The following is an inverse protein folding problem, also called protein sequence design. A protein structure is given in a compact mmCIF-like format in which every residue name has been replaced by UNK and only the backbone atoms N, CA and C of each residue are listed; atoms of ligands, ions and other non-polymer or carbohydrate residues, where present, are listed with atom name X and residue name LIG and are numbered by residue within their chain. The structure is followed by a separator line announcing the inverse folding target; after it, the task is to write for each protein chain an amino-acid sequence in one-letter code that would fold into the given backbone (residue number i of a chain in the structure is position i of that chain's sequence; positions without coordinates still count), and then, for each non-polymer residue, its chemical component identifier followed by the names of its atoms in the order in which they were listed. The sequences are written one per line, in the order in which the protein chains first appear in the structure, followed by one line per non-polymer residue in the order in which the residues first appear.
data_IF_195846882628
#
_entry.id   IF_195846882628
#
_cell.length_a   1.000
_cell.length_b   1.000
_cell.length_c   1.000
_cell.angle_alpha   90.00
_cell.angle_beta   90.00
_cell.angle_gamma   90.00
#
_symmetry.space_group_name_H-M   'P 1'
#
loop_
_entity.id
_entity.type
_entity.pdbx_description
1 polymer ?
#
# COMPACT_ATOMS: atom_id res chain seq x y z
N UNK A 1 -7.56 10.78 -2.70
CA UNK A 1 -6.16 10.69 -2.70
C UNK A 1 -5.57 12.09 -2.37
N UNK A 2 -5.75 13.83 -2.99
CA UNK A 2 -5.53 14.89 -2.65
C UNK A 2 -5.61 14.69 -0.77
N UNK A 3 -6.69 14.55 -0.68
CA UNK A 3 -6.72 14.81 0.75
C UNK A 3 -6.02 13.97 2.09
N UNK A 4 -5.15 13.04 1.37
CA UNK A 4 -3.73 12.40 2.04
C UNK A 4 -3.05 13.92 2.36
N UNK A 5 -2.91 14.40 1.24
CA UNK A 5 -1.79 15.86 1.23
C UNK A 5 -2.40 16.68 2.59
N UNK A 6 -3.63 17.36 2.27
CA UNK A 6 -4.41 18.41 2.36
C UNK A 6 -4.84 18.05 3.81
N UNK A 7 -5.16 16.32 4.67
CA UNK A 7 -5.85 16.35 5.58
C UNK A 7 -5.12 15.33 6.00
N UNK A 8 -3.58 15.53 6.78
CA UNK A 8 -3.28 14.18 7.27
C UNK A 8 -4.02 13.61 8.62
N UNK A 9 -4.44 14.66 9.39
CA UNK A 9 -5.08 14.24 10.60
C UNK A 9 -6.76 13.36 10.34
N UNK A 10 -7.03 13.11 9.22
CA UNK A 10 -8.27 12.53 8.93
C UNK A 10 -7.75 11.22 8.22
N UNK A 11 -7.75 10.17 9.88
CA UNK A 11 -7.59 8.85 9.72
C UNK A 11 -8.82 7.88 8.77
N UNK A 12 -9.85 8.62 7.98
CA UNK A 12 -10.32 7.90 7.14
C UNK A 12 -9.03 7.46 5.64
N UNK A 13 -8.50 8.31 5.84
CA UNK A 13 -7.41 8.46 4.42
C UNK A 13 -5.88 7.98 4.52
N UNK A 14 -5.62 8.37 5.99
CA UNK A 14 -4.57 8.60 6.28
C UNK A 14 -4.13 7.08 7.02
N UNK A 15 -3.23 6.25 6.43
CA UNK A 15 -3.24 4.94 6.92
C UNK A 15 -2.37 5.15 8.30
N UNK A 16 -1.69 5.95 8.17
CA UNK A 16 -0.28 6.47 9.70
C UNK A 16 -1.25 6.15 11.08
N UNK A 17 -2.55 6.92 10.66
CA UNK A 17 -3.68 7.04 11.74
C UNK A 17 -3.78 5.38 12.98
N UNK A 18 -3.56 4.44 11.92
CA UNK A 18 -3.71 3.26 12.45
C UNK A 18 -2.83 2.98 13.55
N UNK A 19 -1.50 3.23 13.60
CA UNK A 19 -0.33 3.52 14.31
C UNK A 19 -0.60 4.48 15.52
N UNK A 20 -0.90 3.56 16.66
CA UNK A 20 -0.82 4.50 17.86
C UNK A 20 0.71 5.57 18.19
N UNK A 21 1.49 5.17 17.25
CA UNK A 21 2.70 6.36 17.39
C UNK A 21 2.42 7.30 16.76
N UNK A 22 1.45 7.31 15.66
CA UNK A 22 1.17 9.05 15.21
C UNK A 22 0.50 9.74 15.99
N UNK A 23 -0.21 9.57 16.81
CA UNK A 23 -0.89 10.26 18.03
C UNK A 23 0.75 10.53 19.26
N UNK A 24 1.09 9.63 19.17
CA UNK A 24 2.06 9.68 20.03
C UNK A 24 3.23 10.33 19.89
N UNK A 25 3.28 10.99 18.51
CA UNK A 25 4.46 11.26 17.86
C UNK A 25 4.02 12.94 18.05
N UNK A 26 2.69 13.58 18.15
CA UNK A 26 2.45 14.65 18.65
C UNK A 26 3.15 15.22 19.64
N UNK A 27 3.71 14.58 20.87
CA UNK A 27 4.02 15.32 21.71
C UNK A 27 5.54 15.72 21.75
N UNK A 28 6.19 14.78 20.72
CA UNK A 28 7.67 15.71 20.15
C UNK A 28 7.98 16.22 18.74
N UNK A 29 7.86 17.63 18.93
CA UNK A 29 7.44 18.26 17.16
C UNK A 29 8.31 17.43 16.63
N UNK A 30 9.98 17.56 16.57
CA UNK A 30 10.87 16.82 15.41
C UNK A 30 10.35 15.65 15.27
N UNK A 31 9.69 14.85 16.26
CA UNK A 31 9.68 13.38 15.72
C UNK A 31 8.36 13.28 14.47
N UNK A 32 7.58 14.42 15.17
CA UNK A 32 6.20 14.92 14.44
C UNK A 32 6.42 15.28 13.30
N UNK A 33 7.31 16.38 13.02
CA UNK A 33 7.60 16.59 11.46
C UNK A 33 7.67 15.73 10.40
N UNK A 34 8.75 14.95 11.03
CA UNK A 34 9.77 13.47 10.39
C UNK A 34 8.33 12.37 9.62
N UNK A 35 7.77 12.24 11.11
CA UNK A 35 6.20 11.20 10.65
C UNK A 35 5.55 11.65 9.70
N UNK A 36 5.15 13.43 9.21
CA UNK A 36 4.57 13.58 8.54
C UNK A 36 4.96 13.73 7.33
N UNK A 37 6.01 14.02 7.40
CA UNK A 37 7.38 13.94 6.05
C UNK A 37 7.11 12.40 5.54
N UNK A 38 7.13 11.70 6.29
CA UNK A 38 7.25 10.05 5.82
C UNK A 38 5.77 9.96 4.92
N UNK A 39 4.58 10.09 6.23
CA UNK A 39 3.26 10.13 5.52
C UNK A 39 2.93 11.03 3.79
N UNK A 40 3.36 11.98 3.87
CA UNK A 40 3.32 12.94 2.58
C UNK A 40 4.30 12.35 1.37
N UNK A 41 5.00 12.05 1.49
CA UNK A 41 6.17 10.98 0.64
C UNK A 41 5.91 9.42 0.60
N UNK A 42 5.01 9.35 0.93
CA UNK A 42 4.63 7.95 0.75
C UNK A 42 2.70 8.56 -0.05
N UNK A 43 2.23 9.27 0.03
CA UNK A 43 0.71 9.68 -0.69
C UNK A 43 1.42 10.24 -1.65
N UNK A 44 2.52 10.70 -1.85
CA UNK A 44 2.93 11.15 -3.36
C UNK A 44 3.33 10.03 -4.29
N UNK A 45 3.91 9.46 -3.77
CA UNK A 45 4.48 7.76 -4.52
C UNK A 45 3.07 7.05 -4.70
N UNK A 46 2.04 7.02 -3.90
CA UNK A 46 0.82 6.53 -4.84
C UNK A 46 0.10 7.16 -5.41
N UNK A 47 0.28 8.76 -4.94
CA UNK A 47 -0.27 9.31 -6.55
C UNK A 47 0.41 9.06 -8.38
N UNK A 48 1.42 8.78 -7.59
CA UNK A 48 2.89 8.60 -9.35
C UNK A 48 2.13 7.26 -10.00
N UNK A 49 1.95 6.43 -8.84
CA UNK A 49 1.87 4.90 -9.36
C UNK A 49 0.65 4.89 -10.04
N UNK A 50 -0.87 5.40 -9.00
CA UNK A 50 -1.72 5.75 -9.99
C UNK A 50 -2.38 6.35 -10.91
N UNK A 51 -1.33 7.45 -11.47
CA UNK A 51 -1.33 8.10 -12.54
C UNK A 51 -1.17 7.26 -13.76
N UNK A 52 0.62 6.74 -13.64
CA UNK A 52 1.18 6.01 -14.08
C UNK A 52 -0.04 4.60 -14.45
N UNK A 53 -0.63 3.75 -13.71
CA UNK A 53 -1.12 2.70 -14.07
C UNK A 53 -2.87 3.08 -14.73
N UNK A 54 -3.27 4.59 -14.74
CA UNK A 54 -4.16 4.50 -15.61
C UNK A 54 -4.03 5.13 -16.97
N UNK A 55 -2.27 5.87 -17.18
CA UNK A 55 -1.92 5.77 -18.58
C UNK A 55 -1.56 4.78 -19.38
N UNK A 56 -1.05 3.60 -18.69
CA UNK A 56 -0.50 2.10 -19.14
C UNK A 56 -2.45 1.51 -19.55
N UNK A 57 -2.98 1.43 -18.63
CA UNK A 57 -4.51 0.90 -18.94
C UNK A 57 -4.84 1.44 -19.88
N UNK A 58 -4.66 3.01 -20.70
CA UNK A 58 -5.73 3.55 -21.89
C UNK A 58 -4.52 3.13 -22.68
N UNK A 59 -3.41 3.13 -22.46
CA UNK A 59 -2.74 3.37 -24.21
C UNK A 59 -2.04 2.09 -23.69
N UNK A 60 -1.42 1.41 -23.58
CA UNK A 60 -0.66 0.00 -23.64
C UNK A 60 -0.88 -0.96 -24.28
N UNK A 61 -0.14 -1.18 -25.18
CA UNK A 61 -0.49 -2.67 -25.56
C UNK A 61 -0.40 -3.74 -24.59
N UNK A 62 -1.52 -5.11 -25.18
CA UNK A 62 -1.53 -5.94 -24.30
C UNK A 62 -0.06 -6.68 -24.06
N UNK A 63 0.95 -7.14 -24.77
CA UNK A 63 2.07 -7.62 -23.95
C UNK A 63 2.71 -6.50 -23.20
N UNK A 64 2.56 -5.31 -23.12
CA UNK A 64 2.93 -4.05 -22.04
C UNK A 64 2.31 -4.15 -20.88
N UNK A 65 0.86 -4.64 -20.90
CA UNK A 65 -0.24 -4.53 -19.94
C UNK A 65 0.92 -5.77 -19.09
N UNK A 66 0.36 -7.00 -19.62
CA UNK A 66 1.21 -8.44 -18.98
C UNK A 66 2.61 -8.46 -18.41
N UNK A 67 3.18 -7.38 -18.97
CA UNK A 67 4.49 -7.33 -18.25
C UNK A 67 4.82 -6.12 -17.28
N UNK A 68 3.71 -5.38 -17.21
CA UNK A 68 3.31 -4.47 -16.33
C UNK A 68 2.64 -5.45 -14.87
N UNK A 69 1.71 -6.20 -15.20
CA UNK A 69 0.99 -7.10 -14.24
C UNK A 69 2.45 -7.93 -13.44
N UNK A 70 3.17 -8.60 -14.27
CA UNK A 70 4.18 -9.45 -13.41
C UNK A 70 5.07 -8.80 -13.26
N UNK A 71 5.41 -7.27 -13.26
CA UNK A 71 6.17 -6.66 -12.83
C UNK A 71 5.47 -6.39 -11.44
N UNK A 72 4.47 -6.11 -11.32
CA UNK A 72 3.48 -5.86 -10.74
C UNK A 72 3.49 -6.67 -8.92
N UNK A 73 3.03 -7.54 -9.77
CA UNK A 73 3.07 -9.24 -8.85
C UNK A 73 4.40 -9.35 -8.19
N UNK A 74 5.45 -9.25 -8.68
CA UNK A 74 6.79 -9.68 -8.26
C UNK A 74 7.14 -8.75 -6.92
N UNK A 75 6.76 -7.56 -7.61
CA UNK A 75 7.09 -6.16 -6.79
C UNK A 75 6.15 -5.96 -5.27
N UNK A 76 4.74 -6.37 -5.69
CA UNK A 76 4.01 -6.85 -4.15
C UNK A 76 4.41 -7.73 -3.65
N UNK A 77 4.94 -8.76 -4.20
CA UNK A 77 5.58 -10.01 -3.49
C UNK A 77 6.48 -9.83 -2.35
N UNK A 78 7.33 -8.87 -2.89
CA UNK A 78 8.82 -8.37 -2.26
C UNK A 78 8.40 -7.26 -1.57
N UNK A 79 7.38 -6.67 -1.66
CA UNK A 79 7.23 -5.60 -0.64
C UNK A 79 6.18 -5.71 1.07
N UNK A 80 5.93 -6.84 0.30
CA UNK A 80 4.99 -7.47 1.18
C UNK A 80 5.70 -8.34 2.12
N UNK A 81 6.57 -9.29 1.93
CA UNK A 81 7.94 -9.69 2.58
C UNK A 81 8.25 -9.24 3.85
N UNK A 82 8.83 -7.94 2.86
CA UNK A 82 9.24 -7.20 3.58
C UNK A 82 8.63 -6.30 5.14
N UNK A 83 7.38 -6.14 4.60
CA UNK A 83 7.12 -4.82 5.42
C UNK A 83 5.77 -5.81 6.51
N UNK A 84 4.77 -7.27 5.70
CA UNK A 84 4.03 -7.71 6.73
C UNK A 84 4.57 -8.35 7.85
N UNK A 85 5.72 -8.60 8.06
CA UNK A 85 6.37 -9.25 9.54
C UNK A 85 6.33 -7.98 10.27
N UNK A 86 6.80 -6.67 10.30
CA UNK A 86 7.12 -5.33 10.96
C UNK A 86 5.23 -5.15 11.22
N UNK A 87 4.44 -5.27 10.48
CA UNK A 87 2.84 -4.68 10.82
C UNK A 87 2.55 -6.14 11.86
N UNK A 88 2.79 -7.17 11.67
CA UNK A 88 2.57 -8.22 12.44
C UNK A 88 2.94 -8.01 14.02
N UNK A 89 4.16 -7.12 13.62
CA UNK A 89 5.27 -7.52 15.38
C UNK A 89 3.95 -5.86 15.88
N UNK A 90 4.22 -4.89 15.27
CA UNK A 90 2.86 -3.51 16.12
C UNK A 90 1.49 -4.28 16.15
N UNK A 91 0.80 -4.95 15.55
CA UNK A 91 -0.03 -5.71 15.79
C UNK A 91 -0.13 -6.58 16.73
N UNK A 92 0.99 -7.15 17.01
CA UNK A 92 0.74 -8.28 17.95
C UNK A 92 0.93 -7.11 19.48
N UNK A 93 1.95 -6.44 19.19
CA UNK A 93 2.68 -4.90 20.44
C UNK A 93 1.40 -4.62 20.72
N UNK A 94 -0.24 -4.47 19.76
CA UNK A 94 -1.23 -3.88 20.51
C UNK A 94 -1.31 -2.13 19.73
N UNK A 95 0.17 -1.91 18.99
CA UNK A 95 0.40 -0.40 18.58
C UNK A 95 -0.44 -0.37 17.39
N UNK A 96 -1.10 -0.89 17.07
CA UNK A 96 -2.58 -1.18 16.14
C UNK A 96 -3.68 -0.35 16.85
N UNK A 97 -4.50 0.30 16.34
CA UNK A 97 -5.83 0.67 16.65
C UNK A 97 -7.28 -0.30 16.32
N UNK A 98 -6.74 -0.96 15.73
CA UNK A 98 -7.81 -2.59 15.64
C UNK A 98 -7.02 -3.75 15.34
N UNK A 99 -7.60 -4.53 16.27
CA UNK A 99 -6.92 -6.26 16.53
C UNK A 99 -7.21 -6.66 15.26
N UNK A 100 -6.31 -7.31 14.70
CA UNK A 100 -6.01 -8.54 13.32
C UNK A 100 -6.07 -7.49 12.01
N UNK A 101 -5.58 -6.21 12.52
CA UNK A 101 -5.73 -5.35 10.99
C UNK A 101 -4.67 -6.01 9.96
N UNK A 102 -3.46 -6.67 10.64
CA UNK A 102 -1.91 -6.86 9.66
C UNK A 102 -2.76 -8.23 8.95
N UNK A 103 -3.85 -9.08 9.55
CA UNK A 103 -4.49 -10.25 8.88
C UNK A 103 -5.53 -9.89 8.04
N UNK A 104 -6.01 -9.14 8.43
CA UNK A 104 -7.16 -8.09 7.27
C UNK A 104 -6.62 -7.83 6.51
N UNK A 105 -5.41 -7.07 5.93
CA UNK A 105 -4.34 -6.31 4.92
C UNK A 105 -3.86 -7.34 4.29
N UNK A 106 -3.10 -8.28 5.05
CA UNK A 106 -2.59 -9.65 4.32
C UNK A 106 -3.86 -9.95 3.26
N UNK A 107 -4.54 -10.67 3.54
CA UNK A 107 -5.97 -11.43 3.02
C UNK A 107 -5.98 -10.49 1.72
N UNK A 108 -6.45 -8.96 1.53
CA UNK A 108 -6.43 -7.94 0.77
C UNK A 108 -5.37 -8.45 -0.16
N UNK A 109 -4.31 -8.23 0.08
CA UNK A 109 -2.68 -8.40 -0.59
C UNK A 109 -3.08 -9.99 -1.24
N UNK A 110 -2.87 -10.56 -0.83
CA UNK A 110 -2.99 -12.06 -1.27
C UNK A 110 -4.05 -11.95 -2.02
N UNK A 111 -5.11 -11.48 -1.91
CA UNK A 111 -6.32 -11.83 -3.26
C UNK A 111 -6.01 -11.15 -4.27
N UNK A 112 -5.53 -9.96 -4.33
CA UNK A 112 -5.36 -9.06 -5.42
C UNK A 112 -4.20 -9.87 -6.40
N UNK A 113 -2.59 -10.13 -5.19
CA UNK A 113 -1.97 -10.87 -6.23
C UNK A 113 -2.38 -12.18 -6.61
N UNK A 114 -3.00 -13.01 -6.26
CA UNK A 114 -3.87 -14.20 -6.79
C UNK A 114 -4.55 -13.65 -8.20
N UNK A 115 -5.12 -12.91 -7.94
CA UNK A 115 -6.20 -12.46 -8.76
C UNK A 115 -5.09 -12.01 -9.79
N UNK A 116 -4.64 -11.51 -10.02
CA UNK A 116 -3.74 -11.35 -10.96
C UNK A 116 -2.72 -12.37 -12.11
N UNK A 117 -1.96 -12.98 -11.03
CA UNK A 117 -1.51 -14.33 -11.06
C UNK A 117 -2.56 -14.97 -12.20
N UNK A 118 -3.61 -15.27 -11.90
CA UNK A 118 -4.25 -15.96 -12.32
C UNK A 118 -5.06 -15.41 -13.74
N UNK A 119 -5.63 -14.09 -13.67
CA UNK A 119 -5.70 -13.52 -14.69
C UNK A 119 -4.72 -13.53 -15.79
N UNK A 120 -2.87 -12.89 -15.55
CA UNK A 120 -2.03 -13.39 -16.43
C UNK A 120 -2.04 -14.61 -16.65
N UNK A 121 -2.32 -16.36 -16.15
CA UNK A 121 -2.36 -17.42 -16.11
C UNK A 121 -3.57 -17.40 -17.50
N UNK A 122 -4.57 -17.26 -17.33
CA UNK A 122 -5.89 -17.33 -17.75
C UNK A 122 -5.47 -16.52 -19.52
N UNK A 123 -5.23 -15.62 -19.75
CA UNK A 123 -4.78 -15.09 -20.73
C UNK A 123 -3.70 -15.76 -21.90
N UNK A 124 -2.60 -15.98 -20.74
CA UNK A 124 -1.54 -16.97 -21.27
C UNK A 124 -1.35 -18.30 -22.13
N UNK A 125 -2.74 -19.10 -21.21
CA UNK A 125 -3.26 -20.32 -22.04
C UNK A 125 -4.29 -20.40 -22.58
N UNK A 126 -4.91 -19.08 -22.67
CA UNK A 126 -5.83 -19.04 -23.90
C UNK A 126 -6.94 -19.44 -23.09
N UNK A 127 -7.16 -19.77 -21.60
CA UNK A 127 -8.48 -19.84 -21.50
C UNK A 127 -9.83 -18.97 -21.19
#
# INVERSE_FOLDING_TARGET
MLELYFMQDNCKFNGACIFSSWEKSKADPEVHALIRYLVNWLAGVKMIVIALVLVLVFTASENTLILAAVALVITIASFYWRLYPMLRTADKAKQLSSRGHSKRLSMMLMGLELGLVVAIGFHLFGL
#
